data_IF_904387427170
#
_entry.id   IF_904387427170
#
_cell.length_a   1.000
_cell.length_b   1.000
_cell.length_c   1.000
_cell.angle_alpha   90.00
_cell.angle_beta   90.00
_cell.angle_gamma   90.00
#
_symmetry.space_group_name_H-M   'P 1'
#
loop_
_entity.id
_entity.type
_entity.pdbx_description
1 polymer ?
#
# COMPACT_ATOMS: atom_id res chain seq x y z
N UNK A 1 -19.05 -24.12 11.42
CA UNK A 1 -18.60 -25.21 10.30
C UNK A 1 -17.09 -23.70 11.00
N UNK A 2 -15.56 -23.91 11.44
CA UNK A 2 -14.44 -23.32 11.34
C UNK A 2 -14.05 -23.68 10.18
N UNK A 3 -13.76 -22.84 9.17
CA UNK A 3 -12.81 -22.73 8.45
C UNK A 3 -11.41 -22.66 8.77
N UNK A 4 -10.50 -23.95 8.03
CA UNK A 4 -9.19 -23.88 8.76
C UNK A 4 -8.32 -22.55 7.82
N UNK A 5 -7.53 -21.64 8.71
CA UNK A 5 -6.97 -20.75 8.27
C UNK A 5 -5.72 -21.46 8.01
N UNK A 6 -4.97 -20.53 6.73
CA UNK A 6 -3.65 -21.25 6.17
C UNK A 6 -3.26 -19.86 5.65
N UNK A 7 -1.59 -20.08 6.18
CA UNK A 7 -0.48 -18.78 5.38
C UNK A 7 -0.07 -18.88 3.87
N UNK A 8 0.12 -17.63 3.26
CA UNK A 8 0.22 -18.00 1.78
C UNK A 8 2.00 -17.31 1.82
N UNK A 9 2.67 -17.52 1.76
CA UNK A 9 4.21 -17.27 1.89
C UNK A 9 4.57 -16.84 0.31
N UNK A 10 4.98 -15.59 1.13
CA UNK A 10 5.81 -15.10 -0.10
C UNK A 10 6.88 -15.55 -1.05
N UNK A 11 6.53 -15.38 -2.49
CA UNK A 11 7.74 -16.58 -3.56
C UNK A 11 9.12 -15.78 -3.27
N UNK A 12 9.25 -14.82 -3.36
CA UNK A 12 10.95 -14.04 -2.70
C UNK A 12 11.18 -13.83 -1.44
N UNK A 13 10.51 -13.89 -0.38
CA UNK A 13 11.03 -14.25 0.88
C UNK A 13 9.91 -14.65 1.78
N UNK A 14 9.98 -16.12 1.84
CA UNK A 14 8.96 -16.87 2.60
C UNK A 14 8.71 -16.46 3.55
N UNK A 15 9.80 -15.86 4.30
CA UNK A 15 9.39 -15.50 6.10
C UNK A 15 7.89 -14.26 5.85
N UNK A 16 7.99 -13.24 5.02
CA UNK A 16 6.43 -12.57 4.90
C UNK A 16 5.05 -13.93 4.29
N UNK A 17 4.32 -13.67 5.24
CA UNK A 17 2.94 -14.82 4.81
C UNK A 17 1.77 -13.77 5.16
N UNK A 18 1.07 -14.17 4.06
CA UNK A 18 -0.59 -13.27 4.13
C UNK A 18 -1.39 -14.31 4.82
N UNK A 19 -2.12 -14.40 5.60
CA UNK A 19 -2.63 -15.00 6.44
C UNK A 19 -4.19 -14.64 5.63
N UNK A 20 -4.81 -16.46 5.40
CA UNK A 20 -6.00 -16.14 4.56
C UNK A 20 -7.02 -17.26 5.40
N UNK A 21 -7.84 -16.66 5.49
CA UNK A 21 -9.45 -17.41 6.29
C UNK A 21 -10.21 -17.58 4.94
N UNK A 22 -10.53 -18.88 4.83
CA UNK A 22 -11.70 -19.45 3.85
C UNK A 22 -12.92 -19.35 4.50
N UNK A 23 -14.53 -18.51 4.00
CA UNK A 23 -15.39 -18.83 4.63
C UNK A 23 -16.39 -18.08 3.46
N UNK A 24 -17.57 -17.37 4.02
CA UNK A 24 -18.57 -16.82 3.43
C UNK A 24 -18.07 -15.36 3.90
N UNK A 25 -17.40 -14.32 3.42
CA UNK A 25 -17.78 -13.20 4.02
C UNK A 25 -18.31 -12.20 3.14
N UNK A 26 -19.11 -11.24 3.91
CA UNK A 26 -20.06 -10.06 3.63
C UNK A 26 -19.22 -8.85 3.57
N UNK A 27 -18.94 -8.03 2.15
CA UNK A 27 -18.74 -6.31 2.45
C UNK A 27 -19.90 -5.60 1.96
N UNK A 28 -19.89 -4.08 1.88
CA UNK A 28 -20.75 -3.21 1.92
C UNK A 28 -21.14 -3.69 0.45
N UNK A 29 -20.17 -4.30 -0.36
CA UNK A 29 -20.97 -4.28 -2.18
C UNK A 29 -20.83 -6.02 -2.50
N UNK A 30 -20.14 -6.86 -1.50
CA UNK A 30 -19.34 -8.06 -2.33
C UNK A 30 -19.66 -9.30 -1.16
N UNK A 31 -19.78 -9.97 -1.73
CA UNK A 31 -20.07 -11.68 -1.38
C UNK A 31 -18.49 -12.36 -1.56
N UNK A 32 -17.73 -12.24 -0.69
CA UNK A 32 -16.50 -13.15 -0.98
C UNK A 32 -16.19 -14.53 -0.02
N UNK A 33 -15.62 -15.42 -0.64
CA UNK A 33 -14.67 -16.67 -0.18
C UNK A 33 -13.72 -17.16 0.65
N UNK A 34 -13.55 -15.78 0.96
CA UNK A 34 -12.03 -15.51 1.02
C UNK A 34 -11.65 -14.43 1.98
N UNK A 35 -10.98 -14.24 2.94
CA UNK A 35 -10.26 -12.90 3.83
C UNK A 35 -9.21 -12.94 3.92
N UNK A 36 -8.26 -11.83 3.52
CA UNK A 36 -7.04 -11.53 3.87
C UNK A 36 -6.43 -11.12 5.19
N UNK A 37 -5.81 -11.28 6.16
CA UNK A 37 -5.50 -10.96 6.94
C UNK A 37 -4.19 -9.84 6.96
N UNK A 38 -4.36 -9.17 6.82
CA UNK A 38 -3.08 -8.45 6.64
C UNK A 38 -2.11 -8.03 7.61
N UNK A 39 -3.22 -7.89 8.79
CA UNK A 39 -3.02 -7.24 10.03
C UNK A 39 -1.31 -7.71 10.89
N UNK A 40 -1.25 -8.46 10.84
CA UNK A 40 0.28 -8.51 11.18
C UNK A 40 1.43 -8.22 10.04
N UNK A 41 1.02 -8.00 8.95
CA UNK A 41 1.98 -6.84 7.95
C UNK A 41 1.96 -5.67 8.19
N UNK A 42 1.38 -5.23 8.60
CA UNK A 42 0.82 -4.25 8.99
C UNK A 42 1.59 -3.86 10.21
N UNK A 43 1.33 -3.89 10.94
CA UNK A 43 1.08 -3.76 12.26
C UNK A 43 2.50 -4.29 13.13
N UNK A 44 3.21 -5.64 12.64
CA UNK A 44 4.16 -5.88 13.95
C UNK A 44 5.32 -5.20 12.52
N UNK A 45 6.28 -4.54 13.64
CA UNK A 45 7.70 -3.37 12.95
C UNK A 45 8.55 -4.72 12.76
N UNK A 46 8.85 -5.51 13.09
CA UNK A 46 10.09 -6.39 12.29
C UNK A 46 9.40 -6.67 10.87
N UNK A 47 8.01 -7.67 10.68
CA UNK A 47 7.71 -7.69 9.47
C UNK A 47 7.30 -6.89 8.78
N UNK A 48 6.69 -5.80 9.26
CA UNK A 48 6.80 -4.50 8.67
C UNK A 48 7.65 -3.92 7.83
N UNK A 49 8.88 -3.81 8.82
CA UNK A 49 10.29 -3.61 7.73
C UNK A 49 10.60 -4.62 6.58
N UNK A 50 10.49 -5.54 6.65
CA UNK A 50 10.61 -7.07 5.52
C UNK A 50 10.12 -6.82 4.62
N UNK A 51 8.41 -6.20 4.75
CA UNK A 51 7.44 -5.87 3.33
C UNK A 51 8.20 -4.71 3.02
N UNK A 52 8.20 -3.84 3.60
CA UNK A 52 9.28 -2.30 3.07
C UNK A 52 9.90 -2.81 1.79
N UNK A 53 11.20 -3.60 2.43
CA UNK A 53 12.59 -3.94 1.52
C UNK A 53 12.14 -4.30 0.14
N UNK A 54 10.83 -5.46 0.56
CA UNK A 54 10.67 -5.86 -0.66
C UNK A 54 9.79 -4.60 -1.71
N UNK A 55 8.74 -4.23 -1.38
CA UNK A 55 7.93 -2.82 -1.83
C UNK A 55 8.89 -1.95 -2.35
N UNK A 56 10.02 -1.56 -1.63
CA UNK A 56 11.18 -0.79 -2.12
C UNK A 56 11.75 -0.81 -3.96
N UNK A 57 11.75 -2.46 -3.93
CA UNK A 57 12.51 -3.14 -5.23
C UNK A 57 12.40 -2.38 -6.39
N UNK A 58 10.66 -1.58 -6.87
CA UNK A 58 10.95 -1.12 -8.14
C UNK A 58 10.94 0.49 -7.87
N UNK A 59 11.41 1.04 -6.82
CA UNK A 59 11.68 2.37 -6.66
C UNK A 59 13.17 2.98 -6.53
N UNK A 60 13.92 1.82 -6.11
CA UNK A 60 15.20 2.35 -6.32
C UNK A 60 16.13 2.83 -7.14
N UNK A 61 15.75 2.97 -8.45
CA UNK A 61 17.22 3.18 -9.39
C UNK A 61 16.66 4.38 -9.85
N UNK A 62 15.94 4.72 -10.34
CA UNK A 62 15.36 5.93 -11.08
C UNK A 62 13.74 6.72 -10.66
N UNK A 63 13.23 6.67 -9.79
CA UNK A 63 12.23 6.97 -9.06
C UNK A 63 12.36 8.12 -8.42
N UNK A 64 12.03 9.48 -8.41
CA UNK A 64 11.69 10.80 -7.38
C UNK A 64 10.68 10.43 -6.20
N UNK A 65 10.77 10.69 -5.30
CA UNK A 65 10.04 9.93 -4.07
C UNK A 65 9.73 11.31 -2.92
N UNK A 66 8.68 12.10 -2.96
CA UNK A 66 8.84 13.30 -1.65
C UNK A 66 8.11 12.44 -0.48
N UNK A 67 6.87 12.16 -0.94
CA UNK A 67 5.96 11.51 0.04
C UNK A 67 5.07 10.11 -0.29
N UNK A 68 5.31 9.91 0.57
CA UNK A 68 4.12 8.13 0.97
C UNK A 68 3.26 8.63 1.41
N UNK A 69 2.01 8.05 0.90
CA UNK A 69 0.39 8.43 1.37
C UNK A 69 0.20 7.31 1.79
N UNK A 70 -0.16 6.78 2.76
CA UNK A 70 -0.58 5.53 3.48
C UNK A 70 -1.92 5.38 3.75
N UNK A 71 -2.71 4.59 3.37
CA UNK A 71 -4.53 4.89 3.62
C UNK A 71 -4.27 2.93 4.06
N UNK A 72 -5.48 2.97 4.98
CA UNK A 72 -5.78 1.69 5.38
C UNK A 72 -4.97 0.84 6.58
N UNK A 73 -4.10 1.53 7.49
CA UNK A 73 -3.54 1.48 7.90
C UNK A 73 -1.90 0.80 7.72
N UNK A 74 -1.51 1.27 6.97
CA UNK A 74 -0.22 1.11 5.94
C UNK A 74 1.17 2.13 6.53
N UNK A 75 1.14 2.71 7.57
CA UNK A 75 1.80 3.97 8.16
C UNK A 75 3.03 3.30 8.24
N UNK A 76 2.72 2.36 9.16
CA UNK A 76 4.15 1.24 9.99
C UNK A 76 5.09 1.19 8.47
N UNK A 77 4.44 0.27 7.50
CA UNK A 77 5.17 -0.47 6.19
C UNK A 77 5.79 1.08 5.50
N UNK A 78 4.81 2.02 5.67
CA UNK A 78 5.22 3.23 5.05
C UNK A 78 6.42 3.90 5.10
N UNK A 79 6.67 3.96 6.59
CA UNK A 79 7.63 5.01 7.80
C UNK A 79 8.78 3.94 7.16
N UNK A 80 8.99 2.71 7.11
CA UNK A 80 10.45 1.45 6.85
C UNK A 80 10.42 1.72 5.45
N UNK A 81 9.54 1.63 4.17
CA UNK A 81 9.73 1.77 2.80
C UNK A 81 10.74 3.48 2.98
N UNK A 82 9.93 4.34 3.58
CA UNK A 82 10.83 5.83 3.44
C UNK A 82 12.21 5.68 3.67
N UNK A 83 12.20 4.72 4.77
CA UNK A 83 13.72 4.63 5.41
C UNK A 83 14.58 3.79 3.85
N UNK A 84 14.31 2.44 3.91
CA UNK A 84 14.89 1.69 2.74
C UNK A 84 15.50 2.69 1.52
N UNK A 85 14.28 3.62 1.27
CA UNK A 85 14.59 4.54 -0.22
C UNK A 85 15.53 6.00 0.08
N UNK A 86 15.65 6.03 1.39
CA UNK A 86 16.57 7.07 1.81
C UNK A 86 17.98 6.67 1.59
N UNK A 87 18.00 5.15 2.61
CA UNK A 87 19.60 4.49 2.59
C UNK A 87 19.91 3.59 1.00
N UNK A 88 18.78 3.31 0.24
CA UNK A 88 19.72 2.34 -0.67
C UNK A 88 18.84 2.68 -2.02
N UNK A 89 17.94 3.97 -2.56
CA UNK A 89 17.84 4.68 -3.89
C UNK A 89 19.15 5.56 -4.13
N UNK A 90 19.83 5.43 -5.14
CA UNK A 90 21.35 5.18 -5.51
C UNK A 90 21.33 6.28 -6.24
N UNK A 91 20.17 6.85 -7.44
CA UNK A 91 20.37 7.80 -8.04
C UNK A 91 19.93 9.67 -7.32
N UNK A 92 19.43 9.33 -6.34
CA UNK A 92 18.32 10.80 -5.24
C UNK A 92 19.26 10.76 -4.01
N UNK A 93 20.31 10.08 -3.60
CA UNK A 93 21.15 10.00 -3.02
C UNK A 93 21.74 11.04 -2.58
N UNK A 94 21.61 12.20 -1.22
CA UNK A 94 21.35 13.52 -0.96
C UNK A 94 21.42 13.09 0.84
N UNK A 95 22.18 13.98 1.22
CA UNK A 95 22.55 14.14 2.70
C UNK A 95 20.66 14.89 3.34
N UNK A 96 20.36 15.55 2.52
CA UNK A 96 19.43 16.65 2.69
C UNK A 96 18.16 16.32 2.31
N UNK A 97 18.29 15.12 1.52
CA UNK A 97 16.76 14.44 1.14
C UNK A 97 15.85 13.75 2.52
N UNK A 98 14.44 13.73 2.16
CA UNK A 98 13.61 13.75 3.12
C UNK A 98 12.17 13.28 2.33
N UNK A 99 12.13 12.26 2.80
CA UNK A 99 10.38 11.46 2.55
C UNK A 99 9.41 11.71 3.64
N UNK A 100 8.91 12.21 3.44
CA UNK A 100 7.25 12.56 4.31
C UNK A 100 6.32 11.19 4.46
N UNK A 101 5.68 10.50 5.71
CA UNK A 101 4.62 9.51 5.36
C UNK A 101 3.62 10.35 6.42
N UNK A 102 2.53 10.51 4.79
CA UNK A 102 1.22 11.32 5.15
C UNK A 102 0.17 10.18 5.17
N UNK A 103 -1.07 10.04 6.01
CA UNK A 103 -2.37 9.83 6.16
C UNK A 103 -3.37 10.57 5.95
N UNK A 104 -4.39 10.31 5.05
CA UNK A 104 -5.34 10.98 4.58
C UNK A 104 -6.55 10.94 5.76
N UNK A 105 -7.25 11.81 5.87
CA UNK A 105 -8.47 11.76 6.92
C UNK A 105 -9.77 11.61 6.52
N UNK A 106 -10.85 11.16 6.89
CA UNK A 106 -11.67 11.39 6.36
C UNK A 106 -12.63 12.88 6.68
N UNK A 107 -13.15 13.32 5.70
CA UNK A 107 -14.29 14.39 6.42
C UNK A 107 -15.71 13.59 6.11
N UNK A 108 -16.50 14.37 7.09
CA UNK A 108 -17.80 14.29 7.19
C UNK A 108 -19.07 13.86 6.39
N UNK A 109 -18.27 13.43 5.27
CA UNK A 109 -18.73 12.93 4.11
C UNK A 109 -18.40 11.50 3.95
N UNK A 110 -17.41 11.31 4.72
CA UNK A 110 -16.47 10.18 4.46
C UNK A 110 -15.95 10.14 3.32
N UNK A 111 -15.48 11.26 2.73
CA UNK A 111 -14.28 10.85 1.61
C UNK A 111 -12.89 11.73 2.21
N UNK A 112 -12.22 11.27 1.80
CA UNK A 112 -10.40 11.75 1.87
C UNK A 112 -10.35 12.86 1.19
N UNK A 113 -9.12 13.49 2.78
CA UNK A 113 -8.76 14.61 2.68
C UNK A 113 -7.49 14.82 3.08
N UNK A 114 -6.81 15.71 2.85
CA UNK A 114 -5.35 16.33 3.78
C UNK A 114 -5.58 16.94 4.70
N UNK A 115 -5.43 17.32 6.21
CA UNK A 115 -5.34 18.59 6.97
C UNK A 115 -4.65 19.61 6.18
N UNK A 116 -5.15 20.72 6.37
CA UNK A 116 -4.40 22.25 5.92
C UNK A 116 -2.69 22.05 6.08
N UNK A 117 -2.44 21.43 7.13
CA UNK A 117 -0.93 21.68 7.95
C UNK A 117 0.11 20.49 6.84
N UNK A 118 -0.90 19.88 6.03
CA UNK A 118 0.12 18.12 5.44
C UNK A 118 -0.36 18.69 4.07
N UNK A 119 -1.25 19.68 3.54
CA UNK A 119 -1.13 19.60 1.88
C UNK A 119 0.11 20.28 1.17
N UNK A 120 0.69 21.01 1.92
CA UNK A 120 2.14 21.04 0.83
C UNK A 120 3.27 20.15 1.04
N UNK A 121 2.82 18.95 1.53
CA UNK A 121 3.39 17.98 1.42
C UNK A 121 2.93 16.74 0.26
N UNK A 122 2.08 17.13 -0.30
CA UNK A 122 0.72 16.57 -1.33
C UNK A 122 1.05 17.53 -3.14
N UNK A 123 0.69 18.69 -2.81
CA UNK A 123 1.30 19.27 -3.66
C UNK A 123 2.43 19.86 -4.70
N UNK A 124 2.28 19.39 -5.71
CA UNK A 124 3.50 19.17 -6.46
C UNK A 124 4.53 18.26 -6.54
N UNK A 125 3.96 17.05 -5.60
CA UNK A 125 5.19 16.71 -4.91
C UNK A 125 4.84 15.11 -5.83
N UNK A 126 6.02 14.38 -6.02
CA UNK A 126 6.17 12.93 -6.00
C UNK A 126 5.56 12.09 -5.29
N UNK A 127 4.67 11.23 -5.68
CA UNK A 127 3.84 10.62 -4.49
C UNK A 127 3.84 8.91 -4.14
N UNK A 128 4.27 8.14 -3.81
CA UNK A 128 4.10 6.72 -3.89
C UNK A 128 2.62 6.81 -2.81
N UNK A 129 1.49 6.02 -3.72
CA UNK A 129 0.16 5.30 -2.86
C UNK A 129 0.25 4.47 -2.53
N UNK A 130 0.47 3.96 -1.12
CA UNK A 130 0.44 2.29 -0.79
C UNK A 130 -0.88 2.69 0.39
N UNK A 131 -1.52 1.01 -0.43
CA UNK A 131 -2.59 0.35 -0.16
C UNK A 131 -2.48 -0.84 0.92
N UNK A 132 -3.56 -1.35 1.55
CA UNK A 132 -3.58 -2.33 2.08
C UNK A 132 -3.87 -3.39 0.76
N UNK A 133 -4.86 -3.41 0.76
CA UNK A 133 -5.70 -4.25 -0.45
C UNK A 133 -6.47 -3.46 -1.82
N UNK A 134 -6.54 -4.39 -2.87
CA UNK A 134 -7.52 -3.82 -3.98
C UNK A 134 -8.41 -4.85 -4.14
N UNK A 135 -9.66 -4.24 -4.20
CA UNK A 135 -10.64 -5.77 -4.67
C UNK A 135 -11.50 -4.62 -5.66
N UNK A 136 -12.34 -4.09 -5.46
CA UNK A 136 -13.23 -3.33 -6.38
C UNK A 136 -12.48 -2.00 -7.03
N UNK A 137 -11.22 -1.56 -6.74
CA UNK A 137 -11.19 0.00 -6.88
C UNK A 137 -11.73 0.98 -6.41
N UNK A 138 -13.20 0.74 -6.12
CA UNK A 138 -13.40 1.81 -5.46
C UNK A 138 -12.44 2.70 -4.24
N UNK A 139 -11.54 2.16 -3.21
CA UNK A 139 -10.81 3.24 -2.53
C UNK A 139 -9.53 3.57 -2.86
N UNK A 140 -9.19 2.81 -4.34
CA UNK A 140 -8.10 3.10 -4.90
C UNK A 140 -8.18 4.49 -5.97
N UNK A 141 -9.42 4.46 -6.32
CA UNK A 141 -9.70 5.48 -7.12
C UNK A 141 -10.33 6.38 -6.58
N UNK A 142 -10.79 6.50 -5.38
CA UNK A 142 -11.07 7.46 -4.05
C UNK A 142 -9.65 8.37 -3.57
N UNK A 143 -8.83 7.72 -3.40
CA UNK A 143 -7.37 7.52 -2.76
C UNK A 143 -6.62 8.73 -4.68
N UNK A 144 -6.71 8.32 -5.14
CA UNK A 144 -6.01 8.63 -6.53
C UNK A 144 -6.60 10.18 -6.95
N UNK A 145 -8.33 9.92 -7.04
CA UNK A 145 -9.02 11.73 -7.36
C UNK A 145 -8.15 12.20 -5.97
N UNK A 146 -8.81 11.84 -4.55
CA UNK A 146 -8.58 12.84 -3.82
C UNK A 146 -6.54 13.82 -3.93
N UNK A 147 -5.59 12.54 -4.34
CA UNK A 147 -4.30 13.10 -4.42
C UNK A 147 -3.99 14.11 -5.79
N UNK A 148 -5.41 14.09 -7.09
CA UNK A 148 -5.53 14.96 -7.95
C UNK A 148 -5.51 15.89 -7.41
N UNK A 149 -7.16 16.06 -6.88
CA UNK A 149 -7.50 17.38 -6.00
C UNK A 149 -6.22 18.14 -5.76
N UNK A 150 -5.65 17.31 -4.61
CA UNK A 150 -4.39 18.19 -3.95
C UNK A 150 -3.06 18.40 -4.29
N UNK A 151 -2.92 18.25 -5.65
CA UNK A 151 -2.18 18.29 -6.81
C UNK A 151 -0.48 17.40 -6.64
N UNK A 152 -1.02 16.27 -6.28
CA UNK A 152 0.22 14.91 -6.05
C UNK A 152 0.17 14.87 -7.50
N UNK A 153 1.73 14.25 -7.54
CA UNK A 153 1.88 13.35 -8.27
C UNK A 153 2.18 11.98 -8.23
N UNK A 154 1.38 11.06 -8.67
CA UNK A 154 1.69 10.22 -8.25
C UNK A 154 2.59 9.04 -9.39
N UNK A 155 3.48 8.59 -8.48
CA UNK A 155 4.71 7.79 -9.56
C UNK A 155 4.63 6.57 -9.15
N UNK A 156 4.15 6.22 -8.31
CA UNK A 156 3.98 4.76 -7.97
C UNK A 156 2.67 4.39 -7.20
N UNK A 157 2.37 3.00 -7.42
CA UNK A 157 0.99 2.79 -6.47
C UNK A 157 1.07 1.24 -6.22
N UNK A 158 1.90 1.00 -4.56
CA UNK A 158 1.86 -0.29 -4.27
C UNK A 158 0.93 -0.91 -3.52
N UNK A 159 0.23 -2.18 -3.00
CA UNK A 159 -0.70 -2.66 -2.04
C UNK A 159 -0.21 -3.97 -2.12
N UNK A 160 -0.78 -4.43 -0.60
CA UNK A 160 -0.17 -5.54 -0.11
C UNK A 160 -0.80 -7.00 -0.56
N UNK A 161 -1.98 -6.61 -1.08
CA UNK A 161 -2.71 -7.49 -2.07
C UNK A 161 -3.63 -7.06 -3.14
N UNK A 162 -3.47 -7.51 -3.86
CA UNK A 162 -4.37 -6.80 -5.23
C UNK A 162 -5.34 -8.69 -5.67
N UNK A 163 -6.63 -8.06 -5.59
CA UNK A 163 -6.97 -8.94 -5.86
C UNK A 163 -7.83 -9.55 -7.47
N UNK A 164 -7.24 -8.24 -8.11
CA UNK A 164 -7.56 -8.33 -9.93
C UNK A 164 -6.27 -7.42 -10.48
N UNK A 165 -5.48 -8.12 -10.15
CA UNK A 165 -4.10 -7.77 -10.84
C UNK A 165 -4.34 -6.96 -12.43
N UNK A 166 -5.05 -7.68 -13.09
CA UNK A 166 -5.17 -7.35 -14.76
C UNK A 166 -6.47 -6.46 -14.73
N UNK A 167 -6.90 -6.17 -13.97
CA UNK A 167 -7.98 -5.26 -14.45
C UNK A 167 -7.74 -3.48 -14.29
N UNK A 168 -6.83 -2.91 -13.60
CA UNK A 168 -6.70 -1.84 -13.96
C UNK A 168 -5.55 -1.32 -14.59
N UNK A 169 -5.99 -0.18 -15.35
CA UNK A 169 -5.27 0.03 -16.56
C UNK A 169 -3.90 1.04 -16.49
N UNK A 170 -3.36 0.83 -14.90
CA UNK A 170 -2.15 1.53 -14.63
C UNK A 170 -1.49 0.19 -14.12
N UNK A 171 -0.26 0.73 -13.67
CA UNK A 171 0.53 -0.03 -12.98
C UNK A 171 0.53 -0.41 -11.66
N UNK A 172 0.65 -1.68 -11.09
CA UNK A 172 0.28 -1.24 -9.44
C UNK A 172 1.20 -2.33 -8.91
N UNK A 173 2.19 -2.05 -8.27
CA UNK A 173 3.00 -3.21 -7.49
C UNK A 173 2.69 -3.41 -6.73
N UNK A 174 2.49 -5.22 -6.60
CA UNK A 174 1.57 -5.96 -5.54
C UNK A 174 1.99 -7.05 -5.00
N UNK A 175 2.48 -7.16 -3.31
CA UNK A 175 2.96 -8.42 -2.77
C UNK A 175 2.50 -9.48 -3.03
N UNK A 176 1.34 -9.33 -3.12
CA UNK A 176 0.32 -11.11 -3.03
C UNK A 176 -0.76 -10.34 -4.23
N UNK A 177 -1.23 -11.60 -4.58
CA UNK A 177 -2.22 -10.86 -5.98
C UNK A 177 -3.04 -12.54 -5.57
N UNK A 178 -4.61 -12.25 -6.20
CA UNK A 178 -5.49 -13.36 -5.93
C UNK A 178 -4.77 -14.96 -6.70
N UNK A 179 -3.53 -14.74 -7.72
CA UNK A 179 -3.27 -15.52 -8.03
C UNK A 179 -2.18 -16.38 -7.14
N UNK A 180 -1.47 -16.47 -6.20
CA UNK A 180 -1.03 -16.72 -5.01
C UNK A 180 -1.72 -17.80 -4.02
N UNK A 181 -3.28 -17.29 -4.05
CA UNK A 181 -4.52 -18.09 -3.61
C UNK A 181 -4.78 -19.59 -4.38
N UNK A 182 -4.63 -20.53 -3.54
CA UNK A 182 -5.14 -22.00 -4.03
C UNK A 182 -6.18 -21.57 -4.53
N UNK A 183 -6.55 -22.28 -5.26
CA UNK A 183 -8.17 -22.47 -6.08
C UNK A 183 -8.68 -23.45 -5.41
#
# INVERSE_FOLDING_TARGET
MRYKEFDVPLAKNPSIRMKVVPGHFTTNSFYITHYMDLNNLKTNASVARQVAKELAAPYLSDTPVDTIVCIEGTEVIGAYLAEELLQRGSRFRSSDRQIHVVVPVNNVYRKLMFQHDMQELIDNKNIILLVSSISSGTTLGSALECLRYYGGKVVGISTLFNAHPEQFGQEIHSMFTSHDIPG
#
